data_IF_383150326835
#
_entry.id   IF_383150326835
#
_cell.length_a   1.000
_cell.length_b   1.000
_cell.length_c   1.000
_cell.angle_alpha   90.00
_cell.angle_beta   90.00
_cell.angle_gamma   90.00
#
_symmetry.space_group_name_H-M   'P 1'
#
loop_
_entity.id
_entity.type
_entity.pdbx_description
1 polymer ?
#
# COMPACT_ATOMS: atom_id res chain seq x y z
N UNK A 1 38.31 -29.95 -4.86
CA UNK A 1 38.52 -28.78 -4.17
C UNK A 1 37.00 -28.85 -3.54
N UNK A 2 37.33 -28.43 -2.49
CA UNK A 2 35.89 -28.08 -1.79
C UNK A 2 35.73 -26.57 -1.01
N UNK A 3 34.78 -26.17 -1.87
CA UNK A 3 34.55 -24.51 -1.38
C UNK A 3 33.50 -24.15 -0.59
N UNK A 4 34.24 -23.85 0.68
CA UNK A 4 33.20 -23.43 1.66
C UNK A 4 33.31 -21.93 1.71
N UNK A 5 31.43 -21.79 0.80
CA UNK A 5 31.40 -20.68 1.41
C UNK A 5 30.73 -19.88 2.63
N UNK A 6 31.69 -19.49 3.43
CA UNK A 6 31.61 -19.07 4.62
C UNK A 6 30.33 -17.48 4.44
N UNK A 7 29.24 -17.96 5.13
CA UNK A 7 28.08 -16.88 5.02
C UNK A 7 28.48 -16.00 6.15
N UNK A 8 28.88 -14.98 5.75
CA UNK A 8 29.05 -13.93 6.67
C UNK A 8 27.89 -13.04 6.88
N UNK A 9 27.34 -13.55 8.39
CA UNK A 9 26.12 -12.80 8.40
C UNK A 9 26.59 -11.21 8.94
N UNK A 10 26.30 -10.53 8.49
CA UNK A 10 26.14 -9.37 8.87
C UNK A 10 25.23 -8.69 10.04
N UNK A 11 26.10 -8.57 11.25
CA UNK A 11 25.30 -8.15 12.78
C UNK A 11 25.18 -6.68 12.15
N UNK A 12 23.63 -6.37 12.07
CA UNK A 12 23.07 -4.98 11.93
C UNK A 12 22.82 -4.89 13.61
N UNK A 13 23.88 -3.58 13.61
CA UNK A 13 23.16 -2.93 15.08
C UNK A 13 21.89 -2.40 14.92
N UNK A 14 21.25 -2.37 16.26
CA UNK A 14 19.99 -1.98 16.61
C UNK A 14 20.37 -0.44 15.98
N UNK A 15 21.21 0.69 15.91
CA UNK A 15 20.81 1.83 15.19
C UNK A 15 20.77 1.72 13.71
N UNK A 16 21.48 0.58 13.22
CA UNK A 16 20.94 0.09 12.04
C UNK A 16 19.17 0.44 11.59
N UNK A 17 18.77 -0.32 12.37
CA UNK A 17 17.38 -0.62 12.18
C UNK A 17 16.51 -0.18 12.42
N UNK A 18 16.57 1.25 13.60
CA UNK A 18 15.58 2.19 13.71
C UNK A 18 15.29 2.97 12.43
N UNK A 19 15.88 3.09 11.84
CA UNK A 19 15.36 4.37 10.30
C UNK A 19 14.21 3.52 9.74
N UNK A 20 14.64 2.14 9.34
CA UNK A 20 13.76 1.24 8.83
C UNK A 20 12.21 0.88 9.60
N UNK A 21 12.20 0.71 11.05
CA UNK A 21 11.29 0.22 11.64
C UNK A 21 10.64 1.77 11.89
N UNK A 22 11.35 2.58 12.16
CA UNK A 22 10.40 3.43 11.57
C UNK A 22 9.79 4.08 10.66
N UNK A 23 10.41 3.82 9.46
CA UNK A 23 9.90 3.62 8.13
C UNK A 23 8.71 2.86 8.09
N UNK A 24 8.88 1.55 8.36
CA UNK A 24 7.91 0.57 8.29
C UNK A 24 6.54 1.16 9.27
N UNK A 25 6.68 1.85 10.16
CA UNK A 25 6.20 2.34 11.05
C UNK A 25 4.85 3.35 10.61
N UNK A 26 5.72 4.26 10.23
CA UNK A 26 4.84 5.88 9.22
C UNK A 26 3.96 4.97 8.27
N UNK A 27 4.78 3.91 7.23
CA UNK A 27 3.91 3.41 6.48
C UNK A 27 2.47 2.73 6.96
N UNK A 28 3.05 1.71 8.12
CA UNK A 28 1.98 0.67 8.63
C UNK A 28 0.95 2.33 9.03
N UNK A 29 1.03 3.55 9.76
CA UNK A 29 0.52 4.00 10.19
C UNK A 29 -0.82 4.88 8.77
N UNK A 30 0.19 5.18 7.98
CA UNK A 30 -0.63 5.29 6.47
C UNK A 30 -1.85 4.66 6.00
N UNK A 31 -1.30 3.48 6.17
CA UNK A 31 -1.80 2.75 5.74
C UNK A 31 -3.61 2.44 6.43
N UNK A 32 -3.54 1.91 7.69
CA UNK A 32 -3.96 2.28 8.56
C UNK A 32 -5.08 3.11 8.88
N UNK A 33 -4.97 4.42 8.60
CA UNK A 33 -5.30 5.89 8.72
C UNK A 33 -6.05 6.04 7.26
N UNK A 34 -5.42 5.86 6.44
CA UNK A 34 -5.79 5.89 4.18
C UNK A 34 -7.36 4.86 4.67
N UNK A 35 -7.23 3.56 5.02
CA UNK A 35 -8.11 2.39 4.97
C UNK A 35 -9.70 3.09 6.62
N UNK A 36 -8.23 3.34 7.81
CA UNK A 36 -9.99 3.46 8.31
C UNK A 36 -10.39 4.93 8.58
N UNK A 37 -9.86 5.72 7.53
CA UNK A 37 -11.04 6.85 7.30
C UNK A 37 -11.52 7.29 5.84
N UNK A 38 -11.19 5.80 5.08
CA UNK A 38 -12.12 5.78 4.02
C UNK A 38 -13.28 5.38 4.08
N UNK A 39 -14.24 5.52 5.81
CA UNK A 39 -15.51 5.42 5.67
C UNK A 39 -16.63 6.66 4.65
N UNK A 40 -16.91 5.49 3.57
CA UNK A 40 -17.87 6.24 2.60
C UNK A 40 -17.23 5.69 1.13
N UNK A 41 -16.63 5.11 0.81
CA UNK A 41 -16.35 4.33 -0.22
C UNK A 41 -17.09 3.27 -0.81
N UNK A 42 -18.13 2.33 -0.18
CA UNK A 42 -19.02 1.70 -0.74
C UNK A 42 -19.99 1.88 -1.44
N UNK A 43 -20.82 2.98 -1.42
CA UNK A 43 -21.39 3.79 -2.20
C UNK A 43 -20.85 4.42 -3.33
N UNK A 44 -19.85 5.22 -3.16
CA UNK A 44 -19.44 6.19 -3.93
C UNK A 44 -19.24 5.41 -5.49
N UNK A 45 -18.20 4.42 -5.02
CA UNK A 45 -17.56 3.83 -6.71
C UNK A 45 -19.26 2.87 -7.29
N UNK A 46 -20.00 2.56 -6.20
CA UNK A 46 -21.12 1.95 -6.89
C UNK A 46 -21.98 2.76 -8.09
N UNK A 47 -22.06 3.75 -6.85
CA UNK A 47 -22.93 5.15 -7.47
C UNK A 47 -21.88 5.69 -8.90
N UNK A 48 -21.73 5.93 -8.62
CA UNK A 48 -20.46 6.41 -9.61
C UNK A 48 -20.50 5.34 -11.09
N UNK A 49 -20.26 4.55 -10.91
CA UNK A 49 -20.71 3.10 -12.26
C UNK A 49 -21.91 3.51 -12.70
N UNK A 50 -22.67 3.82 -11.37
CA UNK A 50 -24.12 3.63 -11.95
C UNK A 50 -24.87 5.25 -12.86
N UNK A 51 -23.63 6.19 -12.37
CA UNK A 51 -24.13 7.05 -13.23
C UNK A 51 -23.38 7.22 -14.37
N UNK A 52 -22.03 7.26 -14.65
CA UNK A 52 -21.19 6.84 -15.52
C UNK A 52 -22.28 6.01 -16.72
N UNK A 53 -23.34 5.04 -16.70
CA UNK A 53 -23.66 4.35 -17.64
C UNK A 53 -24.81 5.63 -18.03
N UNK A 54 -25.59 6.68 -17.39
CA UNK A 54 -26.32 7.80 -17.45
C UNK A 54 -25.71 8.68 -18.54
N UNK A 55 -24.55 9.10 -18.03
CA UNK A 55 -23.87 9.88 -18.91
C UNK A 55 -22.86 9.49 -19.88
N UNK A 56 -23.14 8.23 -20.17
CA UNK A 56 -22.33 7.78 -21.53
C UNK A 56 -23.68 7.10 -22.27
N UNK A 57 -24.10 7.84 -22.17
CA UNK A 57 -25.32 7.38 -24.11
C UNK A 57 -24.57 7.84 -24.91
N UNK A 58 -23.72 7.16 -25.74
CA UNK A 58 -23.65 7.33 -26.89
C UNK A 58 -24.66 8.29 -27.94
N UNK A 59 -24.39 9.81 -28.03
CA UNK A 59 -25.40 9.99 -28.67
C UNK A 59 -25.64 9.46 -30.22
N UNK A 60 -26.67 8.22 -30.22
CA UNK A 60 -26.58 7.72 -31.53
C UNK A 60 -27.64 8.74 -32.65
N UNK A 61 -27.12 9.48 -32.66
CA UNK A 61 -27.67 10.42 -33.64
C UNK A 61 -27.89 12.16 -33.20
#
# INVERSE_FOLDING_TARGET
>A
MNLSATTRATSLTPASRLPAAIGASILGLFILFGVGFAQGQGDMFHNAAHDTRHTMVFPCH
#
